data_IF_317485203389
#
_entry.id   IF_317485203389
#
_cell.length_a   1.000
_cell.length_b   1.000
_cell.length_c   1.000
_cell.angle_alpha   90.00
_cell.angle_beta   90.00
_cell.angle_gamma   90.00
#
_symmetry.space_group_name_H-M   'P 1'
#
loop_
_entity.id
_entity.type
_entity.pdbx_description
1 polymer ?
#
# COMPACT_ATOMS: atom_id res chain seq x y z
N UNK A 1 -10.61 9.34 12.09
CA UNK A 1 -11.31 8.68 12.72
C UNK A 1 -10.89 7.38 13.23
N UNK A 2 -11.30 6.99 13.88
CA UNK A 2 -11.07 5.39 14.48
C UNK A 2 -11.40 4.47 13.99
N UNK A 3 -10.51 3.78 13.20
CA UNK A 3 -11.12 2.19 12.91
C UNK A 3 -11.76 1.11 13.87
N UNK A 4 -13.16 1.21 13.42
CA UNK A 4 -14.27 0.13 14.66
C UNK A 4 -13.23 -0.84 14.66
N UNK A 5 -12.98 -1.53 15.87
CA UNK A 5 -12.36 -2.93 16.01
C UNK A 5 -12.68 -4.63 15.16
N UNK A 6 -14.08 -4.21 14.29
CA UNK A 6 -14.53 -5.52 13.35
C UNK A 6 -14.10 -5.10 12.24
N UNK A 7 -13.73 -4.19 11.67
CA UNK A 7 -12.57 -4.33 10.54
C UNK A 7 -11.43 -4.88 10.70
N UNK A 8 -10.93 -4.86 12.15
CA UNK A 8 -9.34 -5.67 12.42
C UNK A 8 -9.48 -6.79 12.22
N UNK A 9 -10.74 -7.44 12.69
CA UNK A 9 -11.22 -8.78 12.73
C UNK A 9 -11.20 -9.59 11.13
N UNK A 10 -11.43 -8.13 10.29
CA UNK A 10 -11.44 -8.60 8.57
C UNK A 10 -10.36 -8.68 8.37
N UNK A 11 -9.43 -7.61 8.35
CA UNK A 11 -7.75 -7.17 7.85
C UNK A 11 -6.93 -8.27 8.59
N UNK A 12 -7.00 -8.74 9.73
CA UNK A 12 -6.22 -9.99 10.55
C UNK A 12 -6.16 -10.95 9.88
N UNK A 13 -7.43 -11.52 8.81
CA UNK A 13 -7.52 -13.02 8.32
C UNK A 13 -7.25 -12.81 6.53
N UNK A 14 -6.48 -11.54 6.06
CA UNK A 14 -6.10 -11.19 4.53
C UNK A 14 -4.99 -11.81 4.54
N UNK A 15 -4.70 -11.97 3.42
CA UNK A 15 -3.16 -11.92 2.83
C UNK A 15 -2.29 -10.59 2.24
N UNK A 16 -3.25 -9.60 2.46
CA UNK A 16 -2.67 -8.57 2.35
C UNK A 16 -3.73 -6.97 2.94
N UNK A 17 -3.04 -5.58 3.35
CA UNK A 17 -4.26 -5.03 3.91
C UNK A 17 -4.72 -4.05 2.61
N UNK A 18 -4.38 -4.34 1.65
CA UNK A 18 -4.93 -3.83 0.41
C UNK A 18 -4.92 -4.76 -0.86
N UNK A 19 -5.41 -4.00 -1.89
CA UNK A 19 -5.15 -4.35 -3.37
C UNK A 19 -3.58 -4.47 -3.95
N UNK A 20 -3.47 -6.37 -3.99
CA UNK A 20 -2.06 -5.93 -4.83
C UNK A 20 -1.23 -7.51 -4.94
N UNK A 21 -0.47 -7.76 -5.67
CA UNK A 21 0.38 -9.05 -6.08
C UNK A 21 1.71 -9.24 -6.05
N UNK A 22 2.49 -10.45 -5.76
CA UNK A 22 3.86 -10.18 -6.16
C UNK A 22 4.29 -10.25 -7.22
N UNK A 23 3.34 -10.42 -8.37
CA UNK A 23 3.82 -9.95 -9.82
C UNK A 23 4.13 -8.48 -9.96
N UNK A 24 3.11 -7.18 -9.33
CA UNK A 24 3.20 -6.56 -9.48
C UNK A 24 4.07 -5.36 -8.42
N UNK A 25 4.21 -6.50 -7.53
CA UNK A 25 5.49 -5.73 -7.26
C UNK A 25 7.27 -6.09 -7.68
N UNK A 26 7.11 -7.43 -8.08
CA UNK A 26 8.36 -7.51 -9.04
C UNK A 26 8.68 -7.04 -10.60
N UNK A 27 7.14 -6.38 -11.05
CA UNK A 27 7.27 -5.68 -11.83
C UNK A 27 7.92 -4.21 -11.40
N UNK A 28 7.59 -3.56 -10.32
CA UNK A 28 7.82 -2.27 -9.88
C UNK A 28 9.69 -2.06 -9.59
N UNK A 29 9.55 -3.22 -8.83
CA UNK A 29 10.85 -3.42 -8.61
C UNK A 29 11.93 -3.68 -9.72
N UNK A 30 11.58 -4.15 -11.03
CA UNK A 30 12.41 -4.44 -11.93
C UNK A 30 12.60 -3.16 -13.06
N UNK A 31 12.04 -2.11 -12.23
CA UNK A 31 11.97 -0.66 -12.87
C UNK A 31 13.36 -0.25 -12.28
N UNK A 32 14.06 -0.57 -10.86
CA UNK A 32 15.10 0.23 -10.22
C UNK A 32 16.34 -0.25 -11.58
N UNK A 33 17.53 0.34 -11.23
CA UNK A 33 18.88 0.59 -11.52
C UNK A 33 19.41 0.74 -10.42
N UNK A 34 21.13 0.39 -10.93
CA UNK A 34 22.09 0.95 -10.39
C UNK A 34 21.76 0.91 -8.51
N UNK A 35 21.31 -0.35 -8.36
CA UNK A 35 21.36 -0.14 -6.96
C UNK A 35 22.54 -0.62 -6.21
N UNK A 36 22.72 -0.78 -5.25
CA UNK A 36 23.82 -0.92 -4.50
C UNK A 36 24.24 -2.52 -4.12
N UNK A 37 25.17 -3.38 -4.07
CA UNK A 37 25.08 -4.38 -3.60
C UNK A 37 24.47 -5.05 -2.68
N UNK A 38 24.35 -3.88 -1.31
CA UNK A 38 23.90 -4.24 -0.10
C UNK A 38 22.44 -2.95 -0.11
N UNK A 39 21.50 -3.32 -0.11
CA UNK A 39 20.41 -2.59 -0.50
C UNK A 39 19.63 -2.20 0.70
N UNK A 40 19.39 -1.14 1.39
CA UNK A 40 19.02 -0.98 2.80
C UNK A 40 17.51 -0.15 2.20
N UNK A 41 16.13 -0.99 2.48
CA UNK A 41 14.74 -0.56 2.00
C UNK A 41 13.87 -0.12 3.31
N UNK A 42 13.18 0.77 3.19
CA UNK A 42 11.91 0.99 4.07
C UNK A 42 10.96 1.05 3.01
N UNK A 43 9.59 -0.11 3.89
CA UNK A 43 8.64 -0.62 3.71
C UNK A 43 7.64 0.20 4.78
N UNK A 44 6.77 1.59 4.47
CA UNK A 44 5.91 1.98 5.28
C UNK A 44 4.74 1.54 4.94
N UNK A 45 3.80 1.01 6.52
CA UNK A 45 2.37 0.71 5.79
C UNK A 45 2.77 -0.83 5.63
N UNK A 46 3.78 -1.44 5.82
CA UNK A 46 3.73 -3.23 5.33
C UNK A 46 2.87 -4.11 5.61
N UNK A 47 1.88 -3.82 6.08
CA UNK A 47 0.68 -4.43 6.80
C UNK A 47 1.02 -6.07 6.99
N UNK A 48 0.44 -6.92 6.65
CA UNK A 48 0.83 -8.21 6.94
C UNK A 48 1.76 -9.01 6.10
N UNK A 49 2.59 -8.11 5.80
CA UNK A 49 3.91 -8.43 4.64
C UNK A 49 4.30 -9.18 3.56
N UNK A 50 3.13 -9.33 2.42
CA UNK A 50 3.05 -9.83 1.11
C UNK A 50 4.38 -9.74 0.38
N UNK A 51 4.12 -7.86 0.09
CA UNK A 51 5.39 -7.61 -0.45
C UNK A 51 6.80 -7.16 -0.36
N UNK A 52 6.58 -7.00 0.71
CA UNK A 52 7.65 -7.40 2.18
C UNK A 52 8.64 -8.69 2.08
N UNK A 53 7.67 -9.80 2.46
CA UNK A 53 8.68 -10.87 1.86
C UNK A 53 9.04 -11.00 0.49
N UNK A 54 8.35 -10.77 -0.69
CA UNK A 54 8.67 -10.67 -2.20
C UNK A 54 9.68 -9.77 -2.27
N UNK A 55 9.65 -8.80 -1.59
CA UNK A 55 11.14 -7.59 -1.65
C UNK A 55 12.46 -8.45 -1.05
N UNK A 56 12.10 -8.87 -0.25
CA UNK A 56 13.40 -10.31 0.42
C UNK A 56 14.00 -10.72 -0.10
N UNK A 57 12.99 -11.74 -0.88
CA UNK A 57 13.74 -12.37 -1.78
C UNK A 57 14.10 -12.08 -2.75
N UNK A 58 14.25 -10.50 -3.52
CA UNK A 58 14.70 -9.98 -4.56
C UNK A 58 15.93 -9.60 -4.30
N UNK A 59 16.30 -9.12 -3.22
CA UNK A 59 17.27 -8.13 -2.82
C UNK A 59 18.59 -8.90 -2.37
N UNK A 60 19.63 -8.08 -2.29
CA UNK A 60 21.16 -8.76 -1.42
C UNK A 60 21.20 -7.03 -0.28
N UNK A 61 20.21 -7.16 1.34
CA UNK A 61 20.50 -6.30 2.00
C UNK A 61 19.39 -6.73 2.69
N UNK A 62 18.45 -5.37 3.34
CA UNK A 62 18.05 -5.21 4.81
C UNK A 62 16.84 -4.17 4.09
N UNK A 63 15.82 -4.95 4.99
CA UNK A 63 14.08 -3.93 4.68
C UNK A 63 13.72 -3.89 6.31
N UNK A 64 13.85 -2.30 6.36
CA UNK A 64 13.02 -1.89 7.51
C UNK A 64 11.42 -2.20 7.20
N UNK A 65 10.63 -3.17 7.69
CA UNK A 65 8.94 -2.94 7.25
C UNK A 65 8.39 -2.46 8.64
N UNK A 66 7.54 -1.54 8.19
CA UNK A 66 6.73 -0.09 9.74
C UNK A 66 5.21 -0.91 9.49
N UNK A 67 4.56 -0.89 10.28
CA UNK A 67 3.32 -0.58 10.48
C UNK A 67 2.98 -0.67 11.73
N UNK A 68 2.21 -0.14 12.04
CA UNK A 68 1.57 0.59 13.33
C UNK A 68 0.50 -0.39 14.08
N UNK A 69 -0.07 -1.64 13.34
CA UNK A 69 -0.91 -2.54 13.86
C UNK A 69 -0.08 -3.96 14.12
N UNK A 70 0.24 -4.13 15.59
CA UNK A 70 0.75 -5.27 16.15
C UNK A 70 0.76 -6.55 15.42
N UNK A 71 -0.35 -6.77 15.16
CA UNK A 71 -1.00 -8.16 14.49
C UNK A 71 -0.65 -8.13 13.59
N UNK A 72 -0.27 -7.25 12.18
CA UNK A 72 0.30 -7.71 11.21
C UNK A 72 1.85 -7.32 11.24
N UNK A 73 2.62 -6.70 12.10
CA UNK A 73 3.95 -7.34 12.54
C UNK A 73 4.24 -8.28 12.83
N UNK A 74 3.25 -9.25 13.70
CA UNK A 74 3.71 -10.49 14.42
C UNK A 74 3.34 -11.24 12.97
N UNK A 75 2.35 -11.02 12.28
CA UNK A 75 2.39 -12.21 11.41
C UNK A 75 3.35 -12.02 9.98
N UNK A 76 3.83 -11.09 9.74
CA UNK A 76 5.40 -10.73 8.82
C UNK A 76 6.33 -11.21 9.83
N UNK A 77 6.55 -11.16 10.66
CA UNK A 77 8.00 -11.74 11.41
C UNK A 77 7.41 -13.28 11.34
N UNK A 78 6.11 -14.00 11.50
CA UNK A 78 6.39 -15.47 11.45
C UNK A 78 6.63 -15.87 9.96
N UNK A 79 5.64 -15.06 9.05
CA UNK A 79 5.86 -15.55 8.30
C UNK A 79 7.55 -15.67 7.57
N UNK A 80 8.37 -14.27 7.63
CA UNK A 80 9.60 -14.44 7.43
C UNK A 80 10.51 -15.68 7.86
N UNK A 81 10.31 -15.35 9.25
CA UNK A 81 11.14 -16.64 9.91
C UNK A 81 11.03 -18.37 8.86
N UNK A 82 9.05 -18.50 8.31
CA UNK A 82 9.01 -19.34 7.73
C UNK A 82 9.94 -19.22 6.45
N UNK A 83 9.83 -18.50 5.99
CA UNK A 83 10.63 -18.26 4.49
C UNK A 83 12.29 -18.55 4.96
N UNK A 84 12.41 -18.17 6.19
CA UNK A 84 14.22 -17.92 6.25
C UNK A 84 14.57 -16.66 5.83
N UNK A 85 13.57 -15.70 6.14
CA UNK A 85 14.17 -14.03 5.80
C UNK A 85 14.44 -13.02 7.11
N UNK A 86 14.15 -13.70 8.19
CA UNK A 86 14.43 -13.22 9.61
C UNK A 86 15.72 -12.40 9.21
N UNK A 87 17.04 -12.52 8.80
CA UNK A 87 17.94 -11.68 9.04
C UNK A 87 18.07 -10.70 7.89
N UNK A 88 16.88 -10.45 7.04
CA UNK A 88 16.51 -9.85 5.84
C UNK A 88 15.69 -8.65 6.29
N UNK A 89 14.97 -9.07 7.12
CA UNK A 89 13.52 -8.55 7.55
C UNK A 89 13.98 -8.26 8.69
N UNK A 90 13.72 -6.57 9.64
CA UNK A 90 13.54 -6.25 10.91
C UNK A 90 12.10 -5.43 10.38
N UNK A 91 10.89 -5.68 11.22
CA UNK A 91 9.88 -5.13 11.50
C UNK A 91 10.17 -3.99 12.89
N UNK A 92 9.25 -3.07 12.48
CA UNK A 92 9.71 -1.62 13.29
C UNK A 92 7.74 -1.21 13.83
N UNK A 93 7.12 -1.97 14.97
CA UNK A 93 5.74 -1.05 15.01
C UNK A 93 5.77 0.26 15.18
N UNK A 94 5.43 1.03 14.31
CA UNK A 94 5.39 2.42 14.71
C UNK A 94 4.19 3.24 13.57
N UNK A 95 4.16 4.30 14.03
CA UNK A 95 3.10 5.43 13.15
C UNK A 95 3.96 5.87 12.01
N UNK A 96 3.76 5.87 11.03
CA UNK A 96 4.40 6.40 9.51
C UNK A 96 4.40 8.30 9.43
N UNK A 97 3.41 8.59 10.89
CA UNK A 97 3.42 9.96 11.64
C UNK A 97 4.73 10.40 12.35
N UNK A 98 5.28 9.44 12.80
CA UNK A 98 6.40 9.48 13.61
C UNK A 98 7.44 8.62 13.55
N UNK A 99 8.34 8.59 12.34
CA UNK A 99 9.20 7.96 11.76
C UNK A 99 10.77 8.84 12.49
N UNK A 100 11.52 7.62 12.77
CA UNK A 100 12.54 8.78 13.68
C UNK A 100 13.87 7.81 12.73
N UNK A 101 13.95 8.06 11.83
CA UNK A 101 15.24 7.19 11.08
C UNK A 101 16.65 8.53 10.83
N UNK A 102 17.94 7.73 10.36
CA UNK A 102 18.84 9.13 9.80
C UNK A 102 18.08 9.30 8.70
N UNK A 103 19.04 10.61 8.43
CA UNK A 103 18.52 11.25 6.86
C UNK A 103 19.32 10.35 6.00
N UNK A 104 18.99 9.91 5.15
CA UNK A 104 19.94 9.51 3.76
C UNK A 104 20.32 8.40 4.19
N UNK A 105 19.07 7.46 4.82
CA UNK A 105 19.57 6.00 5.79
C UNK A 105 19.02 4.59 4.47
N UNK A 106 18.15 5.29 3.44
CA UNK A 106 17.61 4.45 2.57
C UNK A 106 17.95 4.45 1.16
N UNK A 107 18.39 3.26 0.36
CA UNK A 107 18.60 3.20 -0.97
C UNK A 107 17.03 3.02 -1.66
N UNK A 108 15.88 3.03 -0.91
CA UNK A 108 14.54 2.67 -1.84
C UNK A 108 13.46 3.10 -0.34
N UNK A 109 12.44 3.33 -0.46
CA UNK A 109 11.55 3.96 0.15
C UNK A 109 10.32 3.15 -0.52
N UNK A 110 9.26 2.08 0.12
CA UNK A 110 8.88 1.28 -0.39
C UNK A 110 7.08 1.59 0.23
N UNK A 111 5.76 1.50 -0.13
CA UNK A 111 4.78 1.93 -0.07
C UNK A 111 3.55 1.47 -1.05
N UNK A 112 3.01 0.08 -0.40
CA UNK A 112 1.93 -0.36 -1.18
C UNK A 112 0.99 -0.34 -0.55
N UNK A 113 -0.34 0.68 -1.07
CA UNK A 113 -1.70 0.92 -0.50
C UNK A 113 -1.95 1.11 0.61
N UNK A 114 -0.75 2.38 1.21
CA UNK A 114 -1.24 2.66 2.45
C UNK A 114 -0.60 4.31 2.68
N UNK A 115 -0.05 4.39 1.72
CA UNK A 115 0.36 6.42 1.52
C UNK A 115 -0.91 7.55 1.55
N UNK A 116 -1.74 7.15 1.04
CA UNK A 116 -2.85 7.61 1.06
C UNK A 116 -3.40 8.18 2.59
N UNK A 117 -3.04 7.52 3.44
CA UNK A 117 -3.04 7.51 5.11
C UNK A 117 -2.53 8.52 5.21
N UNK A 118 -1.20 8.82 4.80
CA UNK A 118 -0.49 10.19 4.97
C UNK A 118 -0.65 11.01 4.71
N UNK A 119 -1.18 11.02 2.82
CA UNK A 119 -1.52 12.03 2.35
C UNK A 119 0.12 11.77 1.09
N UNK A 120 -0.09 11.45 -0.65
CA UNK A 120 0.80 11.12 -1.71
C UNK A 120 1.63 12.46 -1.56
N UNK A 121 1.04 13.60 -1.72
CA UNK A 121 2.07 14.85 -1.66
C UNK A 121 2.94 15.05 -0.90
N UNK A 122 2.29 14.98 0.57
CA UNK A 122 3.31 15.13 1.46
C UNK A 122 4.06 14.21 1.84
N UNK A 123 3.63 12.62 1.44
CA UNK A 123 4.51 11.37 1.57
C UNK A 123 5.49 12.09 1.01
N UNK A 124 5.66 12.05 -0.40
CA UNK A 124 6.96 12.66 -1.37
C UNK A 124 7.52 13.67 -0.55
N UNK A 125 7.00 15.06 -0.13
CA UNK A 125 7.79 15.81 0.15
C UNK A 125 8.80 15.43 2.02
N UNK A 126 8.02 14.78 2.36
CA UNK A 126 8.51 14.60 4.31
C UNK A 126 9.21 13.45 4.23
N UNK A 127 9.10 11.88 3.33
CA UNK A 127 9.70 11.16 3.52
C UNK A 127 11.23 11.10 2.84
N UNK A 128 11.31 12.03 1.65
CA UNK A 128 12.50 12.37 1.04
C UNK A 128 13.73 12.52 2.05
N UNK A 129 13.64 12.60 2.91
CA UNK A 129 14.51 12.77 3.91
C UNK A 129 15.16 11.73 3.93
N UNK A 130 14.70 10.60 4.46
CA UNK A 130 15.03 9.25 4.77
C UNK A 130 16.02 8.84 3.33
N UNK A 131 15.48 9.23 2.44
CA UNK A 131 16.13 8.88 1.06
C UNK A 131 16.99 9.03 0.90
N UNK A 132 18.20 8.63 0.21
CA UNK A 132 19.37 8.88 0.12
C UNK A 132 19.32 9.35 -1.50
N UNK A 133 20.69 10.16 -1.51
CA UNK A 133 20.53 10.68 -3.22
C UNK A 133 20.84 9.42 -4.18
N UNK A 134 19.87 9.48 -5.39
CA UNK A 134 19.33 8.56 -6.19
C UNK A 134 19.17 7.29 -6.58
N UNK A 135 18.65 7.37 -5.05
CA UNK A 135 17.80 6.73 -3.68
C UNK A 135 16.09 6.66 -4.75
N UNK A 136 15.49 4.97 -5.19
CA UNK A 136 14.04 5.04 -4.95
C UNK A 136 12.94 5.81 -4.21
N UNK A 137 11.89 6.32 -4.69
CA UNK A 137 10.60 5.47 -3.98
C UNK A 137 9.82 5.36 -4.60
N UNK A 138 9.36 3.98 -4.59
CA UNK A 138 7.83 3.13 -5.08
C UNK A 138 6.72 3.48 -3.91
N UNK A 139 5.91 3.86 -4.91
CA UNK A 139 4.23 3.70 -3.91
C UNK A 139 3.01 3.10 -4.97
N UNK A 140 2.66 2.54 -4.74
CA UNK A 140 0.78 2.48 -5.41
C UNK A 140 0.20 3.57 -4.52
N UNK A 141 -0.72 4.56 -5.29
CA UNK A 141 -1.58 5.46 -4.75
C UNK A 141 -2.87 5.00 -5.44
N UNK A 142 -3.96 4.66 -5.30
CA UNK A 142 -5.22 5.43 -5.46
C UNK A 142 -5.74 6.53 -6.62
N UNK A 143 -5.98 6.56 -8.02
CA UNK A 143 -5.94 7.48 -9.02
C UNK A 143 -7.23 7.10 -10.23
N UNK A 144 -7.53 8.11 -10.17
CA UNK A 144 -8.82 8.06 -11.67
C UNK A 144 -7.66 7.50 -12.83
N UNK A 145 -8.25 6.34 -13.65
CA UNK A 145 -7.32 6.50 -14.55
C UNK A 145 -8.04 6.41 -16.20
N UNK A 146 -9.41 6.52 -15.87
CA UNK A 146 -10.00 7.09 -17.41
C UNK A 146 -10.80 8.32 -16.75
N UNK A 147 -11.09 8.77 -17.77
CA UNK A 147 -11.78 10.43 -17.59
C UNK A 147 -13.36 10.40 -17.54
N UNK A 148 -13.86 11.16 -17.41
CA UNK A 148 -15.69 11.06 -16.94
C UNK A 148 -15.91 10.12 -16.48
N UNK A 149 -15.22 10.05 -15.07
CA UNK A 149 -16.15 8.98 -14.12
C UNK A 149 -17.37 9.29 -14.16
N UNK A 150 -18.48 8.21 -14.16
CA UNK A 150 -20.13 8.48 -13.35
C UNK A 150 -20.08 9.26 -12.05
N UNK A 151 -21.11 9.80 -12.07
CA UNK A 151 -21.43 10.72 -11.02
C UNK A 151 -21.22 9.99 -9.67
N UNK A 152 -21.84 8.63 -9.72
CA UNK A 152 -21.92 7.59 -8.66
C UNK A 152 -20.85 7.42 -8.17
N UNK A 153 -19.94 6.64 -8.74
CA UNK A 153 -18.49 7.03 -8.21
C UNK A 153 -17.62 7.67 -7.73
N UNK A 154 -18.21 9.06 -8.42
CA UNK A 154 -17.13 10.71 -8.66
C UNK A 154 -17.76 10.79 -6.74
N UNK A 155 -18.93 10.82 -6.85
CA UNK A 155 -19.44 11.15 -5.63
C UNK A 155 -19.03 10.33 -4.39
N UNK A 156 -18.92 9.13 -4.41
CA UNK A 156 -18.67 8.15 -3.31
C UNK A 156 -16.85 8.45 -3.12
N UNK A 157 -15.80 8.70 -4.12
CA UNK A 157 -14.30 8.76 -3.58
C UNK A 157 -14.41 10.52 -3.51
N UNK A 158 -15.43 11.32 -3.68
CA UNK A 158 -15.82 12.81 -2.83
C UNK A 158 -15.75 12.42 -1.30
N UNK A 159 -16.49 11.59 -0.75
CA UNK A 159 -16.72 11.16 0.64
C UNK A 159 -15.80 10.60 1.25
N UNK A 160 -14.97 9.66 0.53
CA UNK A 160 -14.04 8.64 0.94
C UNK A 160 -12.76 8.89 0.76
N UNK A 161 -12.44 9.60 -0.03
CA UNK A 161 -11.12 9.69 -0.51
C UNK A 161 -10.83 11.28 -1.35
N UNK A 162 -11.67 12.25 -1.17
CA UNK A 162 -11.48 13.54 -1.56
C UNK A 162 -9.86 13.87 -1.99
N UNK A 163 -8.76 13.46 -1.86
CA UNK A 163 -7.32 13.76 -2.11
C UNK A 163 -7.44 13.06 -3.25
N UNK A 164 -8.08 12.12 -4.23
CA UNK A 164 -8.13 11.34 -5.30
C UNK A 164 -7.70 12.23 -6.88
N UNK A 165 -6.73 11.88 -7.33
CA UNK A 165 -6.41 12.80 -8.59
C UNK A 165 -6.42 11.36 -9.66
N UNK A 166 -6.36 12.50 -11.21
CA UNK A 166 -5.87 11.54 -11.97
C UNK A 166 -4.22 10.77 -12.21
N UNK A 167 -4.02 9.96 -12.68
CA UNK A 167 -2.58 9.46 -12.74
C UNK A 167 -1.74 10.41 -13.55
N UNK A 168 -2.09 11.65 -14.45
CA UNK A 168 -1.26 12.46 -14.95
C UNK A 168 -1.36 13.66 -13.68
N UNK A 169 -2.29 13.90 -12.70
CA UNK A 169 -1.92 14.83 -11.97
C UNK A 169 -1.13 14.02 -10.80
N UNK A 170 -1.03 13.09 -10.86
CA UNK A 170 0.01 12.51 -9.96
C UNK A 170 1.69 12.62 -10.05
N UNK A 171 1.61 12.10 -11.66
CA UNK A 171 3.01 11.80 -12.27
C UNK A 171 3.76 13.55 -11.79
N UNK A 172 2.25 14.46 -12.63
CA UNK A 172 3.18 16.42 -12.35
C UNK A 172 3.29 16.75 -10.95
N UNK A 173 2.60 15.89 -9.99
CA UNK A 173 3.45 16.15 -8.38
C UNK A 173 4.42 15.62 -7.80
N UNK A 174 4.69 14.72 -8.56
CA UNK A 174 5.98 13.94 -8.53
C UNK A 174 7.19 14.46 -9.23
N UNK A 175 6.97 15.39 -10.53
CA UNK A 175 7.77 16.30 -11.13
C UNK A 175 7.96 17.54 -10.23
N UNK A 176 7.44 17.75 -9.57
CA UNK A 176 7.07 19.11 -8.88
C UNK A 176 7.74 19.29 -7.21
N UNK A 177 7.67 17.42 -6.81
CA UNK A 177 8.37 17.49 -5.74
C UNK A 177 9.96 16.81 -5.49
N UNK A 178 10.60 17.08 -6.79
CA UNK A 178 12.12 17.16 -6.92
C UNK A 178 12.45 15.81 -7.52
N UNK A 179 11.69 14.37 -8.04
CA UNK A 179 11.84 13.34 -8.48
C UNK A 179 11.90 13.19 -10.02
N UNK A 180 12.86 12.33 -10.41
CA UNK A 180 12.76 12.06 -11.73
C UNK A 180 11.80 10.85 -11.62
N UNK A 181 10.42 11.55 -12.74
CA UNK A 181 9.66 10.62 -13.04
C UNK A 181 10.38 8.99 -13.82
N UNK A 182 9.99 7.80 -13.10
CA UNK A 182 10.83 6.51 -14.23
C UNK A 182 9.71 5.90 -14.70
N UNK A 183 9.14 5.35 -14.10
CA UNK A 183 7.32 4.75 -14.72
C UNK A 183 6.18 4.53 -13.77
N UNK A 184 5.49 4.07 -14.53
CA UNK A 184 4.00 4.01 -13.93
C UNK A 184 3.38 3.04 -14.39
N UNK A 185 2.30 2.03 -13.94
CA UNK A 185 1.17 1.16 -14.15
C UNK A 185 0.36 0.87 -13.63
N UNK A 186 -0.77 0.62 -13.89
CA UNK A 186 -2.43 0.36 -13.66
C UNK A 186 -1.92 -1.05 -12.76
N UNK A 187 -2.44 -1.11 -11.62
CA UNK A 187 -2.54 -2.47 -10.84
C UNK A 187 -3.50 -3.52 -11.46
N UNK A 188 -3.33 -4.45 -12.01
CA UNK A 188 -4.29 -5.56 -12.98
C UNK A 188 -5.73 -5.79 -11.89
N UNK A 189 -6.71 -5.76 -12.37
CA UNK A 189 -8.10 -6.12 -11.23
C UNK A 189 -8.04 -7.09 -10.96
N UNK A 190 -7.36 -8.29 -11.30
CA UNK A 190 -7.05 -9.52 -10.63
C UNK A 190 -5.98 -9.19 -9.30
N UNK A 191 -5.60 -8.66 -8.96
CA UNK A 191 -4.53 -7.80 -7.76
C UNK A 191 -6.11 -7.64 -6.38
N UNK A 192 -6.88 -6.84 -7.21
CA UNK A 192 -7.75 -6.63 -6.56
C UNK A 192 -8.79 -7.85 -6.00
N UNK A 193 -9.13 -8.83 -6.46
CA UNK A 193 -10.22 -9.87 -6.45
C UNK A 193 -9.45 -11.08 -6.04
N UNK A 194 -7.93 -11.46 -6.48
CA UNK A 194 -7.41 -12.77 -5.84
C UNK A 194 -6.63 -12.30 -4.38
N UNK A 195 -5.90 -11.43 -3.96
CA UNK A 195 -5.29 -11.46 -2.61
C UNK A 195 -6.44 -10.52 -1.69
N UNK A 196 -7.40 -9.56 -2.43
CA UNK A 196 -8.18 -8.80 -1.63
C UNK A 196 -9.82 -9.01 -1.23
N UNK A 197 -10.56 -8.54 -2.48
CA UNK A 197 -11.61 -8.67 -1.92
C UNK A 197 -12.34 -9.89 -2.15
N UNK A 198 -11.97 -11.11 -2.48
CA UNK A 198 -12.60 -12.35 -2.86
C UNK A 198 -12.48 -13.20 -0.72
N UNK A 199 -10.79 -12.90 -0.63
CA UNK A 199 -11.07 -13.19 0.47
C UNK A 199 -11.57 -12.42 2.09
N UNK A 200 -11.95 -10.77 1.66
CA UNK A 200 -12.79 -9.89 2.53
C UNK A 200 -13.96 -10.31 2.37
N UNK A 201 -14.64 -10.54 1.38
CA UNK A 201 -15.97 -10.82 1.19
C UNK A 201 -16.20 -12.15 2.07
N UNK A 202 -15.41 -13.10 2.29
CA UNK A 202 -15.60 -14.68 2.94
C UNK A 202 -15.45 -14.20 4.21
N UNK A 203 -14.50 -13.26 4.66
CA UNK A 203 -14.12 -12.64 6.03
C UNK A 203 -15.63 -12.19 6.80
N UNK A 204 -16.30 -10.94 5.90
CA UNK A 204 -17.39 -10.66 5.80
C UNK A 204 -18.77 -11.62 6.24
N UNK A 205 -18.43 -12.79 5.41
CA UNK A 205 -19.37 -13.83 5.42
C UNK A 205 -19.65 -14.56 7.10
N UNK A 206 -18.12 -15.05 7.36
CA UNK A 206 -17.83 -15.43 8.54
C UNK A 206 -18.30 -14.59 9.84
N UNK A 207 -17.93 -13.09 10.09
CA UNK A 207 -18.13 -11.95 10.88
C UNK A 207 -19.90 -11.88 11.16
N UNK A 208 -20.26 -11.79 9.61
CA UNK A 208 -22.07 -11.64 9.98
C UNK A 208 -23.12 -12.77 10.42
N UNK A 209 -22.43 -14.27 10.06
CA UNK A 209 -23.05 -15.53 10.89
C UNK A 209 -22.54 -14.88 12.50
N UNK A 210 -20.94 -14.44 12.82
CA UNK A 210 -20.79 -14.48 14.13
C UNK A 210 -21.77 -13.31 15.18
N UNK A 211 -21.90 -12.41 14.20
CA UNK A 211 -22.59 -11.22 14.85
C UNK A 211 -24.12 -11.29 14.41
N UNK A 212 -24.44 -11.86 14.02
CA UNK A 212 -26.03 -11.75 13.57
C UNK A 212 -27.57 -11.47 14.12
N UNK A 213 -27.03 -11.50 15.62
CA UNK A 213 -27.66 -10.61 16.67
C UNK A 213 -27.23 -9.25 16.95
N UNK A 214 -26.40 -8.82 16.83
CA UNK A 214 -25.53 -7.72 16.71
C UNK A 214 -25.46 -6.61 15.16
N UNK A 215 -26.66 -5.46 16.09
CA UNK A 215 -27.54 -5.04 14.25
C UNK A 215 -26.13 -4.15 14.19
N UNK A 216 -25.92 -2.99 14.81
CA UNK A 216 -24.33 -2.42 14.96
C UNK A 216 -23.30 -2.72 14.01
N UNK A 217 -22.90 -4.02 14.19
CA UNK A 217 -21.77 -4.63 14.03
C UNK A 217 -22.56 -5.58 12.55
N UNK A 218 -23.40 -5.57 11.87
CA UNK A 218 -23.95 -6.19 10.74
C UNK A 218 -24.02 -5.22 9.66
N UNK A 219 -24.36 -3.95 10.42
CA UNK A 219 -24.87 -2.62 9.50
C UNK A 219 -22.87 -2.27 8.84
N UNK A 220 -22.07 -2.20 10.01
CA UNK A 220 -20.56 -1.65 9.48
C UNK A 220 -19.95 -2.92 8.00
N UNK A 221 -20.32 -4.06 8.68
CA UNK A 221 -19.97 -5.36 7.50
C UNK A 221 -20.82 -5.32 6.76
N UNK A 222 -21.98 -4.80 6.39
CA UNK A 222 -23.01 -3.97 5.34
C UNK A 222 -22.31 -3.07 4.12
N UNK A 223 -21.58 -2.13 5.17
CA UNK A 223 -21.13 -1.17 4.09
C UNK A 223 -20.13 -1.34 4.01
N UNK A 224 -19.22 -2.35 4.68
CA UNK A 224 -17.92 -2.76 4.30
C UNK A 224 -17.89 -3.94 3.24
N UNK A 225 -18.96 -3.58 2.28
CA UNK A 225 -19.05 -4.31 0.65
C UNK A 225 -19.18 -3.45 -0.08
N UNK A 226 -19.77 -2.07 0.23
CA UNK A 226 -20.17 -1.01 -0.70
C UNK A 226 -18.66 -0.80 -1.68
N UNK A 227 -17.61 -0.67 -1.60
CA UNK A 227 -16.71 -0.58 -2.08
C UNK A 227 -15.94 -1.67 -3.11
N UNK A 228 -16.69 -2.88 -2.70
CA UNK A 228 -16.50 -3.97 -3.59
C UNK A 228 -17.64 -3.99 -4.68
N UNK A 229 -18.94 -3.52 -4.21
CA UNK A 229 -19.47 -3.63 -5.81
C UNK A 229 -19.61 -2.30 -6.63
N UNK A 230 -18.84 -1.45 -5.87
CA UNK A 230 -18.68 0.07 -6.78
C UNK A 230 -17.14 -0.46 -7.81
N UNK A 231 -16.52 -0.99 -7.19
CA UNK A 231 -15.35 -1.93 -7.64
C UNK A 231 -15.93 -2.91 -9.19
N UNK A 232 -16.82 -3.56 -8.86
CA UNK A 232 -17.52 -4.84 -9.60
C UNK A 232 -17.85 -3.55 -10.55
N UNK A 233 -18.43 -2.94 -10.45
CA UNK A 233 -19.31 -1.37 -11.93
C UNK A 233 -18.48 -0.73 -12.50
N UNK A 234 -17.29 -0.11 -11.72
CA UNK A 234 -16.50 0.73 -12.14
C UNK A 234 -14.77 0.69 -12.03
N UNK A 235 -14.72 -0.28 -12.01
CA UNK A 235 -12.88 -0.71 -12.16
C UNK A 235 -12.44 -0.24 -13.28
N UNK A 236 -13.24 0.37 -14.27
CA UNK A 236 -12.54 1.04 -15.58
C UNK A 236 -11.52 2.52 -15.17
N UNK A 237 -13.02 2.79 -14.18
CA UNK A 237 -12.09 4.26 -13.92
C UNK A 237 -11.34 4.79 -13.25
N UNK A 238 -11.27 3.54 -12.01
CA UNK A 238 -10.38 3.81 -11.39
C UNK A 238 -9.54 3.01 -10.61
N UNK A 239 -8.62 2.68 -9.83
CA UNK A 239 -7.33 1.84 -9.26
C UNK A 239 -6.46 2.69 -8.64
N UNK A 240 -5.44 1.35 -8.22
CA UNK A 240 -4.33 1.97 -7.86
C UNK A 240 -3.49 1.58 -9.04
N UNK A 241 -2.57 2.51 -8.63
CA UNK A 241 -1.29 2.92 -9.78
C UNK A 241 -0.04 3.08 -9.16
N UNK A 242 0.47 1.85 -9.25
CA UNK A 242 2.46 2.33 -9.27
C UNK A 242 3.39 3.58 -9.71
N UNK A 243 3.77 3.97 -9.35
CA UNK A 243 4.76 5.18 -9.25
C UNK A 243 6.32 4.54 -8.88
N UNK A 244 6.67 5.12 -9.50
CA UNK A 244 8.35 4.89 -9.55
C UNK A 244 8.84 5.72 -10.01
N UNK A 245 10.05 6.36 -8.90
CA UNK A 245 10.67 7.61 -9.00
C UNK A 245 11.78 7.75 -8.34
N UNK A 246 12.77 8.47 -8.73
CA UNK A 246 14.36 8.29 -8.36
C UNK A 246 14.20 9.86 -7.46
N UNK A 247 14.78 9.95 -6.54
CA UNK A 247 15.30 11.63 -5.87
C UNK A 247 16.52 12.12 -6.66
N UNK A 248 15.97 13.27 -7.23
CA UNK A 248 17.31 14.20 -7.70
C UNK A 248 18.29 14.35 -7.13
N UNK A 249 19.31 14.82 -7.54
CA UNK A 249 20.40 15.63 -5.98
C UNK A 249 19.95 16.69 -5.97
N UNK A 250 20.70 16.95 -4.88
CA UNK A 250 19.99 18.27 -4.08
C UNK A 250 21.49 19.32 -4.75
#
# INVERSE_FOLDING_TARGET
MEIPDIFFEIFNNLPRGGPGDNESTRKAFSSLRDLPERVHFLDIGCGPGMQTIELAKLINGQIIALDNHQPFVDKLNTEAKREGLENKIKTVNNSMFSMDFKKEQFDVIWSEGAVYIYGFEKALKDWRIFLKNEGYFIVSELAWIRDQPPQEIKEFFQEEYPPMKSNEENIQIIKDSNYDFVDSFILPESSWWNNYYIPYEKQVSILKKKYRNEKEKTSLLDSALIEIELFRKYSKYYGYVFYIMQNQDF
#
